data_IF_869500143453
#
_entry.id   IF_869500143453
#
_cell.length_a   1.000
_cell.length_b   1.000
_cell.length_c   1.000
_cell.angle_alpha   90.00
_cell.angle_beta   90.00
_cell.angle_gamma   90.00
#
_symmetry.space_group_name_H-M   'P 1'
#
loop_
_entity.id
_entity.type
_entity.pdbx_description
1 polymer ?
#
# COMPACT_ATOMS: atom_id res chain seq x y z
N UNK A 1 7.81 -32.21 -2.95
CA UNK A 1 6.87 -30.80 -2.14
C UNK A 1 6.04 -31.36 -1.59
N UNK A 2 5.30 -31.23 -0.63
CA UNK A 2 4.02 -31.30 -0.16
C UNK A 2 3.27 -30.18 -0.39
N UNK A 3 1.58 -30.69 0.01
CA UNK A 3 0.71 -29.83 -0.28
C UNK A 3 0.69 -28.47 0.22
N UNK A 4 0.90 -28.55 1.57
CA UNK A 4 1.30 -27.57 3.02
C UNK A 4 2.10 -26.61 2.34
N UNK A 5 3.21 -27.05 1.90
CA UNK A 5 4.11 -26.36 1.47
C UNK A 5 3.88 -25.54 -0.05
N UNK A 6 3.51 -25.97 -0.94
CA UNK A 6 3.05 -25.72 -2.20
C UNK A 6 1.94 -24.37 -1.76
N UNK A 7 1.29 -24.54 -0.56
CA UNK A 7 -0.06 -23.25 -0.47
C UNK A 7 1.02 -22.27 0.12
N UNK A 8 2.04 -22.57 0.47
CA UNK A 8 2.82 -20.94 1.30
C UNK A 8 3.65 -20.66 -0.19
N UNK A 9 3.68 -20.88 -1.13
CA UNK A 9 4.60 -20.54 -2.17
C UNK A 9 3.60 -19.24 -2.94
N UNK A 10 4.58 -18.08 -3.28
CA UNK A 10 4.09 -16.90 -4.20
C UNK A 10 3.62 -17.51 -5.37
N UNK A 11 2.50 -16.59 -6.29
CA UNK A 11 1.79 -17.15 -7.26
C UNK A 11 2.52 -17.36 -7.97
N UNK A 12 3.44 -16.70 -8.23
CA UNK A 12 4.46 -16.10 -9.72
C UNK A 12 5.32 -17.46 -9.44
N UNK A 13 5.88 -18.41 -8.68
CA UNK A 13 6.47 -19.75 -8.15
C UNK A 13 5.53 -20.66 -8.19
N UNK A 14 4.44 -20.67 -8.32
CA UNK A 14 3.52 -21.12 -8.26
C UNK A 14 2.59 -21.68 -10.06
N UNK A 15 3.15 -20.55 -10.20
CA UNK A 15 2.38 -20.66 -12.06
C UNK A 15 3.51 -21.18 -12.93
N UNK A 16 4.84 -20.98 -12.24
CA UNK A 16 6.18 -21.32 -12.85
C UNK A 16 5.93 -23.16 -12.35
N UNK A 17 5.76 -23.53 -11.37
CA UNK A 17 5.38 -24.84 -11.11
C UNK A 17 4.09 -26.06 -11.83
N UNK A 18 3.45 -25.01 -12.05
CA UNK A 18 2.30 -25.23 -13.10
C UNK A 18 2.77 -25.49 -14.48
N UNK A 19 3.59 -24.69 -15.12
CA UNK A 19 3.98 -24.41 -16.57
C UNK A 19 5.16 -25.69 -16.47
N UNK A 20 5.71 -26.11 -15.69
CA UNK A 20 7.18 -26.80 -15.71
C UNK A 20 7.19 -28.51 -15.21
N UNK A 21 5.12 -28.55 -14.47
CA UNK A 21 4.90 -29.98 -14.36
C UNK A 21 4.97 -30.92 -15.33
N UNK A 22 5.79 -32.02 -14.89
CA UNK A 22 5.64 -33.34 -16.03
C UNK A 22 4.56 -33.88 -15.94
N UNK A 23 3.65 -34.18 -14.51
CA UNK A 23 2.67 -34.86 -14.61
C UNK A 23 1.24 -34.07 -14.48
N UNK A 24 0.38 -34.56 -14.94
CA UNK A 24 -1.27 -34.40 -14.92
C UNK A 24 -1.65 -34.30 -13.40
N UNK A 25 -1.26 -35.22 -12.70
CA UNK A 25 -1.03 -35.06 -10.92
C UNK A 25 -0.66 -33.81 -10.45
N UNK A 26 0.30 -33.81 -10.25
CA UNK A 26 1.16 -32.62 -10.02
C UNK A 26 0.91 -31.43 -10.96
N UNK A 27 -0.14 -31.37 -11.64
CA UNK A 27 0.09 -30.03 -12.70
C UNK A 27 -1.25 -29.68 -11.62
N UNK A 28 -2.06 -30.64 -10.92
CA UNK A 28 -3.71 -30.36 -10.04
C UNK A 28 -3.84 -29.72 -8.76
N UNK A 29 -1.98 -30.74 -8.52
CA UNK A 29 -1.98 -29.81 -6.96
C UNK A 29 -1.42 -28.21 -7.15
N UNK A 30 -0.73 -28.09 -8.37
CA UNK A 30 0.12 -26.94 -7.85
C UNK A 30 -1.59 -25.85 -8.22
N UNK A 31 -2.25 -26.30 -9.14
CA UNK A 31 -3.43 -25.37 -9.34
C UNK A 31 -4.77 -25.21 -8.27
N UNK A 32 -4.42 -26.31 -7.36
CA UNK A 32 -5.47 -26.52 -6.63
C UNK A 32 -4.91 -25.55 -5.55
N UNK A 33 -3.83 -25.53 -4.84
CA UNK A 33 -2.72 -24.93 -4.33
C UNK A 33 -2.88 -23.59 -4.40
N UNK A 34 -2.64 -22.66 -5.59
CA UNK A 34 -3.06 -21.44 -5.97
C UNK A 34 -4.26 -21.04 -5.63
N UNK A 35 -5.26 -21.71 -6.19
CA UNK A 35 -7.49 -21.32 -5.77
C UNK A 35 -7.19 -21.45 -4.12
N UNK A 36 -6.72 -22.77 -3.39
CA UNK A 36 -7.11 -22.71 -2.01
C UNK A 36 -6.56 -21.67 -1.43
N UNK A 37 -5.14 -21.63 -1.40
CA UNK A 37 -3.89 -20.42 -1.08
C UNK A 37 -4.87 -18.62 -0.79
N UNK A 38 -5.82 -18.89 -2.49
CA UNK A 38 -6.36 -17.26 -2.58
C UNK A 38 -7.87 -17.48 -1.10
N UNK A 39 -8.48 -18.43 -2.07
CA UNK A 39 -9.57 -18.62 -0.78
C UNK A 39 -9.05 -18.73 0.70
N UNK A 40 -7.96 -19.02 1.31
CA UNK A 40 -7.92 -18.85 2.87
C UNK A 40 -7.07 -17.48 2.57
N UNK A 41 -6.52 -16.94 1.77
CA UNK A 41 -6.32 -15.40 2.32
C UNK A 41 -7.51 -14.43 2.32
N UNK A 42 -8.67 -14.78 1.48
CA UNK A 42 -9.74 -13.96 1.37
C UNK A 42 -10.62 -14.00 2.36
N UNK A 43 -10.56 -15.67 2.96
CA UNK A 43 -11.22 -15.90 4.04
C UNK A 43 -10.73 -15.90 5.44
N UNK A 44 -8.89 -15.44 5.88
CA UNK A 44 -8.66 -15.27 6.67
C UNK A 44 -8.87 -13.77 6.91
N UNK A 45 -8.58 -13.07 5.49
CA UNK A 45 -9.23 -11.21 5.86
C UNK A 45 -10.75 -11.19 6.22
N UNK A 46 -11.39 -11.32 5.55
CA UNK A 46 -12.80 -10.68 6.09
C UNK A 46 -12.90 -11.80 7.23
N UNK A 47 -12.76 -13.06 8.06
CA UNK A 47 -12.98 -13.02 8.99
C UNK A 47 -11.84 -11.87 10.51
N UNK A 48 -10.71 -11.52 9.72
CA UNK A 48 -10.17 -10.05 10.51
C UNK A 48 -10.73 -9.35 10.72
N UNK A 49 -11.07 -8.74 9.95
CA UNK A 49 -12.11 -7.58 9.56
C UNK A 49 -13.22 -7.82 10.51
N UNK A 50 -14.22 -8.61 10.54
CA UNK A 50 -15.45 -8.84 10.97
C UNK A 50 -14.47 -8.47 12.61
N UNK A 51 -13.91 -9.49 13.08
CA UNK A 51 -13.31 -9.57 14.20
C UNK A 51 -13.09 -8.03 15.37
N UNK A 52 -11.95 -7.77 14.25
CA UNK A 52 -11.84 -6.19 14.62
C UNK A 52 -12.74 -5.20 14.94
N UNK A 53 -13.79 -5.30 13.32
CA UNK A 53 -14.52 -4.37 13.82
C UNK A 53 -15.78 -4.50 14.43
N UNK A 54 -16.17 -5.54 15.35
CA UNK A 54 -16.96 -6.20 16.39
C UNK A 54 -16.76 -5.73 17.51
N UNK A 55 -15.19 -5.86 17.73
CA UNK A 55 -14.32 -5.38 19.06
C UNK A 55 -14.46 -3.53 18.95
N UNK A 56 -14.09 -3.35 18.16
CA UNK A 56 -13.98 -1.33 17.99
C UNK A 56 -14.89 -0.73 17.12
N UNK A 57 -15.96 -1.14 16.69
CA UNK A 57 -16.97 -0.69 16.23
C UNK A 57 -16.18 -0.77 14.50
N UNK A 58 -17.35 -0.30 13.75
CA UNK A 58 -17.27 -0.47 12.03
C UNK A 58 -16.30 0.94 11.57
N UNK A 59 -16.17 2.05 12.17
CA UNK A 59 -15.02 3.04 11.63
C UNK A 59 -13.67 2.87 12.23
N UNK A 60 -13.73 1.60 12.49
CA UNK A 60 -12.37 1.42 12.93
C UNK A 60 -12.19 0.45 11.32
N UNK A 61 -12.89 0.36 10.46
CA UNK A 61 -12.58 -0.93 9.20
C UNK A 61 -11.30 -0.91 8.40
N UNK A 62 -11.04 1.13 8.41
CA UNK A 62 -9.89 1.57 7.33
C UNK A 62 -8.33 0.88 8.33
N UNK A 63 -8.29 0.71 9.70
CA UNK A 63 -7.10 0.27 10.51
C UNK A 63 -7.07 -1.26 10.78
N UNK A 64 -8.36 -2.08 10.34
CA UNK A 64 -8.80 -3.53 10.49
C UNK A 64 -7.69 -4.00 8.76
N UNK A 65 -8.10 -3.14 7.90
CA UNK A 65 -7.57 -3.34 6.41
C UNK A 65 -5.73 -3.30 6.51
N UNK A 66 -5.21 -1.80 7.32
CA UNK A 66 -3.88 -1.50 7.30
C UNK A 66 -3.20 -2.92 8.12
N UNK A 67 -3.98 -2.90 9.26
CA UNK A 67 -2.85 -3.99 10.14
C UNK A 67 -2.96 -5.43 9.50
N UNK A 68 -4.36 -6.09 8.32
CA UNK A 68 -4.35 -6.99 7.67
C UNK A 68 -2.94 -7.08 6.79
N UNK A 69 -2.76 -5.91 6.08
CA UNK A 69 -1.85 -5.61 4.91
C UNK A 69 -0.44 -5.62 5.22
N UNK A 70 -0.13 -5.13 6.93
CA UNK A 70 0.85 -5.29 7.40
C UNK A 70 1.08 -6.31 8.22
N UNK A 71 0.22 -7.25 8.51
CA UNK A 71 0.53 -8.71 8.71
C UNK A 71 0.85 -9.74 7.64
N UNK A 72 0.27 -9.83 6.96
CA UNK A 72 0.65 -10.32 5.45
C UNK A 72 2.21 -9.91 4.86
N UNK A 73 3.11 -8.24 5.18
CA UNK A 73 4.07 -8.14 4.95
C UNK A 73 5.20 -8.65 5.78
N UNK A 74 5.17 -8.48 6.93
CA UNK A 74 5.51 -8.21 7.92
C UNK A 74 6.37 -10.28 8.00
N UNK A 75 5.42 -10.73 7.79
CA UNK A 75 5.31 -12.82 7.76
C UNK A 75 6.48 -12.73 6.84
N UNK A 76 6.76 -11.99 5.64
CA UNK A 76 7.82 -12.43 4.80
C UNK A 76 8.90 -11.44 4.11
N UNK A 77 8.90 -10.34 5.05
CA UNK A 77 9.15 -9.34 4.54
C UNK A 77 10.06 -8.59 5.89
N UNK A 78 11.11 -8.36 6.25
CA UNK A 78 11.98 -7.37 7.04
C UNK A 78 11.76 -6.01 6.58
N UNK A 79 11.90 -5.05 7.95
CA UNK A 79 12.65 -3.51 7.44
C UNK A 79 13.84 -3.29 7.54
N UNK A 80 14.71 -4.51 7.00
CA UNK A 80 16.81 -3.97 6.46
C UNK A 80 17.26 -3.47 7.98
N UNK A 81 17.12 -4.05 8.83
CA UNK A 81 17.62 -3.11 10.42
C UNK A 81 17.64 -4.17 11.05
N UNK A 82 18.99 -4.69 11.67
CA UNK A 82 18.67 -5.27 13.41
C UNK A 82 17.66 -5.10 13.97
N UNK A 83 17.25 -6.42 14.81
CA UNK A 83 15.76 -6.62 14.75
C UNK A 83 15.25 -5.26 15.98
N UNK A 84 16.39 -4.86 17.36
CA UNK A 84 15.82 -3.95 18.09
C UNK A 84 15.42 -2.69 17.09
N UNK A 85 16.09 -2.70 16.25
CA UNK A 85 15.92 -1.47 15.82
C UNK A 85 14.78 -1.62 14.82
N UNK A 86 14.42 -3.00 14.00
CA UNK A 86 13.16 -3.07 13.38
C UNK A 86 11.31 -2.83 14.44
N UNK A 87 11.73 -3.53 15.43
CA UNK A 87 10.72 -2.75 16.60
C UNK A 87 10.76 -1.36 16.78
N UNK A 88 12.11 -0.60 17.11
CA UNK A 88 11.34 0.76 17.15
C UNK A 88 11.02 1.18 16.06
N UNK A 89 11.39 1.19 14.35
CA UNK A 89 10.50 1.30 13.36
C UNK A 89 8.83 1.15 13.31
N UNK A 90 8.89 -0.19 14.16
CA UNK A 90 7.16 -0.30 13.84
C UNK A 90 6.44 0.21 14.61
N UNK A 91 7.28 0.64 15.42
CA UNK A 91 6.61 1.51 16.60
C UNK A 91 6.40 2.77 16.52
N UNK A 92 7.46 3.68 15.33
CA UNK A 92 7.39 4.74 14.18
C UNK A 92 6.36 4.70 13.11
N UNK A 93 6.01 3.65 12.93
CA UNK A 93 5.07 3.03 11.99
C UNK A 93 3.45 3.49 13.11
N UNK A 94 3.17 2.73 13.87
CA UNK A 94 2.60 2.79 14.72
C UNK A 94 1.75 4.17 15.03
N UNK A 95 2.82 4.86 15.89
CA UNK A 95 2.90 5.88 16.05
C UNK A 95 1.99 7.39 15.01
N UNK A 96 3.22 7.18 13.80
CA UNK A 96 2.54 7.68 13.02
C UNK A 96 1.48 7.56 12.27
N UNK A 97 0.77 6.25 11.80
CA UNK A 97 -0.87 6.09 11.45
C UNK A 97 -1.92 6.36 12.82
N UNK A 98 -1.43 6.74 14.12
CA UNK A 98 -2.14 7.18 15.00
C UNK A 98 -2.58 8.35 14.87
N UNK A 99 -1.71 9.45 14.28
CA UNK A 99 -1.31 10.86 14.55
C UNK A 99 -2.17 10.40 12.72
N UNK A 100 -1.53 10.47 12.13
CA UNK A 100 -2.10 10.25 10.87
C UNK A 100 -3.22 11.46 10.47
N UNK A 101 -4.81 10.42 10.75
CA UNK A 101 -5.85 11.13 10.34
C UNK A 101 -5.97 12.52 10.96
N UNK A 102 -5.40 13.10 12.28
CA UNK A 102 -5.60 14.32 12.97
C UNK A 102 -4.94 15.57 12.66
N UNK A 103 -4.04 15.02 11.52
CA UNK A 103 -3.51 16.00 10.68
C UNK A 103 -4.79 17.01 9.76
N UNK A 104 -5.51 16.14 9.58
CA UNK A 104 -6.98 16.86 8.92
C UNK A 104 -7.61 17.91 9.18
N UNK A 105 -7.37 18.08 10.94
CA UNK A 105 -8.21 18.62 11.64
C UNK A 105 -7.15 20.14 11.63
N UNK A 106 -5.98 20.39 10.93
CA UNK A 106 -5.35 21.82 11.63
C UNK A 106 -5.49 22.13 9.97
N UNK A 107 -6.68 23.22 10.23
CA UNK A 107 -6.49 23.95 9.66
C UNK A 107 -5.60 24.80 8.96
N UNK A 108 -4.34 24.90 9.27
CA UNK A 108 -3.66 25.81 8.31
C UNK A 108 -2.37 24.78 7.51
N UNK A 109 -3.30 24.77 6.54
CA UNK A 109 -2.65 23.65 5.72
C UNK A 109 -1.28 23.69 4.92
N UNK A 110 -0.53 24.99 5.23
CA UNK A 110 1.57 24.27 5.22
C UNK A 110 1.83 23.50 6.41
N UNK A 111 1.22 23.96 7.59
CA UNK A 111 1.57 22.98 8.76
C UNK A 111 1.33 21.44 8.22
N UNK A 112 -0.09 21.43 8.59
CA UNK A 112 -0.47 19.85 8.04
C UNK A 112 0.02 19.14 6.47
N UNK A 113 0.78 20.16 5.72
CA UNK A 113 1.46 19.49 5.04
C UNK A 113 2.97 18.86 5.61
N UNK A 114 3.71 19.88 6.20
CA UNK A 114 4.98 19.51 7.10
C UNK A 114 4.34 18.21 8.44
N UNK A 115 3.74 18.17 8.60
CA UNK A 115 3.48 17.29 9.44
C UNK A 115 3.07 15.75 8.79
N UNK A 116 2.42 16.15 7.48
CA UNK A 116 2.43 15.11 6.61
C UNK A 116 4.03 14.37 6.14
N UNK A 117 4.82 15.30 6.03
CA UNK A 117 5.76 14.63 5.09
C UNK A 117 6.92 14.40 5.98
N UNK A 118 7.03 14.82 7.54
CA UNK A 118 7.75 14.61 8.38
C UNK A 118 6.96 12.94 8.93
N UNK A 119 5.50 12.67 9.39
CA UNK A 119 5.26 11.09 9.22
C UNK A 119 5.51 10.41 8.37
N UNK A 120 5.17 10.89 7.35
CA UNK A 120 5.58 9.88 5.94
C UNK A 120 6.92 9.44 5.95
N UNK A 121 8.07 10.56 6.34
CA UNK A 121 9.51 10.19 5.68
C UNK A 121 9.77 9.70 7.52
N UNK A 122 9.59 9.61 8.28
CA UNK A 122 9.69 8.89 9.55
C UNK A 122 9.51 7.36 9.21
N UNK A 123 7.99 6.85 8.45
CA UNK A 123 7.47 5.26 8.15
C UNK A 123 8.68 5.49 7.25
N UNK A 124 8.78 5.82 5.99
CA UNK A 124 10.05 5.64 4.99
C UNK A 124 11.14 5.21 5.32
N UNK A 125 11.55 6.02 6.36
CA UNK A 125 13.07 5.56 6.37
C UNK A 125 13.03 4.68 7.76
N UNK A 126 12.05 4.31 8.36
CA UNK A 126 11.97 3.15 9.41
C UNK A 126 11.81 1.78 8.76
N UNK A 127 11.10 1.38 7.39
CA UNK A 127 10.58 0.31 6.51
C UNK A 127 11.29 0.38 5.46
N UNK A 128 11.71 1.37 4.90
CA UNK A 128 12.16 1.17 3.17
C UNK A 128 13.67 0.84 3.20
N UNK A 129 14.34 0.35 3.79
CA UNK A 129 15.93 0.45 3.95
C UNK A 129 16.58 -0.35 2.67
N UNK A 130 15.47 -1.29 1.82
CA UNK A 130 15.85 -1.74 0.56
C UNK A 130 14.73 -1.20 -0.12
N UNK A 131 14.44 -0.45 -1.27
CA UNK A 131 13.50 -0.17 -1.75
C UNK A 131 13.01 -1.16 -2.76
N UNK A 132 13.80 -2.38 -2.64
CA UNK A 132 12.76 -3.49 -4.06
C UNK A 132 12.03 -4.57 -3.37
N UNK A 133 12.10 -4.62 -1.73
CA UNK A 133 11.27 -5.17 -0.71
C UNK A 133 9.31 -4.54 -0.44
N UNK A 134 9.20 -3.70 -1.45
CA UNK A 134 8.02 -2.90 -1.83
C UNK A 134 7.26 -2.67 -0.49
N UNK A 135 8.40 -2.16 0.63
CA UNK A 135 7.48 -1.63 2.03
C UNK A 135 7.02 -0.20 1.84
N UNK A 136 8.14 0.47 1.16
CA UNK A 136 7.71 2.25 0.71
C UNK A 136 6.58 1.75 0.17
N UNK A 137 5.64 1.39 -1.46
CA UNK A 137 4.72 1.02 -1.19
C UNK A 137 3.66 0.45 -0.59
N UNK A 138 3.65 -0.16 0.61
CA UNK A 138 2.55 -0.48 1.63
C UNK A 138 2.50 0.05 2.53
N UNK A 139 3.53 1.11 2.99
CA UNK A 139 3.16 1.64 3.94
C UNK A 139 2.94 3.06 3.88
N UNK A 140 3.43 3.12 2.43
CA UNK A 140 2.65 4.80 1.83
C UNK A 140 1.10 4.50 1.56
N UNK A 141 0.43 3.51 0.97
CA UNK A 141 -0.79 2.77 1.03
C UNK A 141 -1.16 2.67 2.31
N UNK A 142 -0.80 2.50 3.54
CA UNK A 142 -1.70 2.16 4.48
C UNK A 142 -2.01 3.87 5.22
N UNK A 143 -0.73 4.81 5.16
CA UNK A 143 -1.13 6.27 5.44
C UNK A 143 -1.91 6.50 4.74
N UNK A 144 -1.89 6.43 3.31
CA UNK A 144 -2.69 7.38 2.56
C UNK A 144 -4.37 7.14 2.56
N UNK A 145 -4.46 5.33 2.55
CA UNK A 145 -5.99 4.85 2.95
C UNK A 145 -6.53 4.91 4.45
N UNK A 146 -5.77 5.54 5.58
CA UNK A 146 -6.71 5.73 6.48
C UNK A 146 -6.77 6.77 7.03
N UNK A 147 -5.63 7.94 6.33
CA UNK A 147 -6.02 9.37 6.22
C UNK A 147 -7.19 9.57 4.90
N UNK A 148 -6.97 9.22 3.70
CA UNK A 148 -8.52 9.36 2.60
C UNK A 148 -9.88 8.31 3.63
N UNK A 149 -9.99 7.24 3.90
CA UNK A 149 -11.05 6.49 4.31
C UNK A 149 -11.49 6.95 5.48
N UNK A 150 -11.14 7.78 6.95
CA UNK A 150 -11.57 8.37 8.09
C UNK A 150 -11.90 9.90 7.61
N UNK A 151 -13.38 10.16 8.42
CA UNK A 151 -14.10 11.15 8.02
C UNK A 151 -13.36 12.06 9.07
N UNK A 152 -13.48 13.51 9.20
CA UNK A 152 -13.11 14.49 10.01
C UNK A 152 -14.30 14.27 11.74
N UNK A 153 -14.79 13.96 11.23
CA UNK A 153 -16.23 14.00 12.29
C UNK A 153 -15.98 12.86 13.47
N UNK A 154 -15.66 11.73 12.47
CA UNK A 154 -15.35 10.60 13.31
C UNK A 154 -14.00 10.63 14.22
N UNK A 155 -13.17 11.98 14.25
CA UNK A 155 -12.11 12.10 15.02
C UNK A 155 -12.38 12.31 16.53
N UNK A 156 -12.70 12.11 17.07
CA UNK A 156 -13.28 12.22 18.57
C UNK A 156 -12.11 11.43 19.33
N UNK A 157 -12.45 11.87 20.84
CA UNK A 157 -11.39 11.15 21.81
C UNK A 157 -11.67 9.79 21.99
N UNK A 158 -13.04 9.44 22.24
CA UNK A 158 -13.21 8.03 22.48
C UNK A 158 -12.40 7.21 20.98
N UNK A 159 -12.49 7.64 20.21
CA UNK A 159 -11.91 7.12 18.82
C UNK A 159 -10.34 7.33 19.03
N UNK A 160 -9.56 8.18 19.57
CA UNK A 160 -8.29 8.15 19.85
C UNK A 160 -8.19 7.19 20.39
N UNK A 161 -8.51 6.86 21.78
CA UNK A 161 -8.07 6.05 22.55
C UNK A 161 -8.26 4.36 22.30
N UNK A 162 -9.64 4.16 21.32
CA UNK A 162 -9.89 2.87 20.98
C UNK A 162 -8.58 2.82 19.63
N UNK A 163 -8.34 3.60 18.82
CA UNK A 163 -7.60 3.23 18.15
C UNK A 163 -5.84 3.16 18.48
N UNK A 164 -5.51 3.93 20.15
CA UNK A 164 -4.63 3.59 20.33
C UNK A 164 -4.29 2.86 21.09
N UNK A 165 -5.23 2.04 21.83
CA UNK A 165 -5.44 0.45 21.97
C UNK A 165 -5.18 -0.79 21.17
N UNK A 166 -6.04 -0.24 20.20
CA UNK A 166 -5.76 -1.43 18.77
C UNK A 166 -4.45 -1.38 18.68
N UNK A 167 -3.65 0.02 17.97
CA UNK A 167 -2.55 -0.23 17.24
C UNK A 167 -1.13 -1.23 18.55
N UNK A 168 -1.19 -0.36 19.92
CA UNK A 168 -0.49 -0.64 20.81
C UNK A 168 -0.93 -2.66 20.74
N UNK A 169 -2.01 -3.23 21.13
CA UNK A 169 -2.13 -4.75 20.93
C UNK A 169 -1.36 -5.13 19.63
N UNK A 170 -1.34 -4.67 18.57
CA UNK A 170 -1.01 -4.85 17.17
C UNK A 170 0.25 -4.62 17.30
N UNK A 171 1.19 -3.81 17.62
CA UNK A 171 1.97 -3.30 18.00
C UNK A 171 3.13 -4.65 18.47
N UNK A 172 2.27 -5.20 19.86
CA UNK A 172 2.84 -6.38 20.57
C UNK A 172 2.91 -7.29 20.01
N UNK A 173 1.77 -7.87 19.12
CA UNK A 173 1.79 -9.03 18.31
C UNK A 173 2.73 -9.09 16.98
N UNK A 174 2.99 -7.70 15.98
CA UNK A 174 4.01 -7.73 15.18
C UNK A 174 5.49 -7.92 15.89
N UNK A 175 5.94 -6.78 16.78
CA UNK A 175 6.88 -7.08 17.04
C UNK A 175 7.52 -8.90 17.37
N UNK A 176 6.74 -9.21 18.29
CA UNK A 176 6.58 -10.87 18.60
C UNK A 176 6.98 -11.12 17.14
N UNK A 177 6.04 -11.29 15.93
CA UNK A 177 6.08 -11.81 14.65
C UNK A 177 7.71 -11.47 14.02
N UNK A 178 7.86 -10.22 14.42
CA UNK A 178 9.72 -9.63 13.93
C UNK A 178 10.46 -10.26 14.17
N UNK A 179 10.05 -10.50 15.80
CA UNK A 179 11.52 -11.19 16.12
C UNK A 179 11.44 -12.81 15.80
N UNK A 180 10.37 -13.63 16.09
CA UNK A 180 9.99 -14.81 15.45
C UNK A 180 10.89 -15.40 13.71
N UNK A 181 10.08 -14.22 13.01
CA UNK A 181 10.89 -14.41 11.62
C UNK A 181 12.46 -13.36 11.26
N UNK A 182 12.73 -12.55 11.77
CA UNK A 182 13.49 -11.85 11.14
C UNK A 182 14.64 -11.33 12.10
N UNK A 183 14.72 -12.02 13.31
CA UNK A 183 16.01 -11.67 14.19
C UNK A 183 17.26 -11.99 13.90
N UNK A 184 17.27 -12.84 13.03
CA UNK A 184 18.60 -13.77 12.37
C UNK A 184 19.19 -12.40 11.17
N UNK A 185 18.44 -11.39 10.52
CA UNK A 185 18.69 -11.12 9.22
C UNK A 185 19.09 -9.45 10.01
N UNK A 186 19.87 -9.01 9.24
CA UNK A 186 20.80 -7.70 9.10
C UNK A 186 21.48 -7.30 10.60
N UNK A 187 22.08 -7.67 10.89
CA UNK A 187 21.84 -8.08 12.50
C UNK A 187 23.32 -6.54 12.72
N UNK A 188 24.02 -6.00 11.55
CA UNK A 188 24.67 -5.49 11.89
C UNK A 188 24.55 -3.91 11.09
N UNK A 189 23.25 -4.24 10.70
CA UNK A 189 22.53 -2.60 9.85
C UNK A 189 21.81 -1.70 11.06
N UNK A 190 22.10 -0.70 11.18
CA UNK A 190 21.26 0.13 12.06
C UNK A 190 20.19 0.94 11.85
N UNK A 191 19.49 1.30 12.21
CA UNK A 191 18.06 2.75 11.61
C UNK A 191 19.28 3.87 12.04
N UNK A 192 19.90 4.37 13.14
CA UNK A 192 20.39 5.61 13.73
C UNK A 192 21.61 5.89 12.87
N UNK A 193 21.98 5.03 12.71
CA UNK A 193 23.61 5.26 12.04
C UNK A 193 23.38 5.31 10.37
N UNK A 194 22.25 4.41 9.69
CA UNK A 194 21.79 4.46 8.41
C UNK A 194 21.07 6.25 8.26
N UNK A 195 20.27 6.72 9.42
CA UNK A 195 19.48 8.10 9.19
C UNK A 195 20.43 8.86 9.68
N UNK A 196 21.22 9.06 10.72
CA UNK A 196 22.27 9.88 10.88
C UNK A 196 23.72 10.51 10.22
N UNK A 197 23.90 8.69 9.96
CA UNK A 197 25.46 8.85 10.32
C UNK A 197 25.97 8.90 9.02
N UNK A 198 25.23 7.61 7.53
CA UNK A 198 25.37 8.26 6.50
C UNK A 198 25.03 9.35 5.68
N UNK A 199 25.71 10.17 4.94
CA UNK A 199 25.11 11.10 4.99
C UNK A 199 23.38 11.31 4.30
N UNK A 200 22.61 12.44 4.10
CA UNK A 200 21.56 12.47 3.54
C UNK A 200 21.72 12.39 2.02
N UNK A 201 21.76 12.65 1.45
CA UNK A 201 21.91 12.57 -0.17
C UNK A 201 22.17 11.23 -1.09
N UNK A 202 22.51 10.27 -0.06
CA UNK A 202 22.18 8.62 -0.84
C UNK A 202 20.86 8.88 -1.56
N UNK A 203 20.93 8.07 -2.63
CA UNK A 203 19.92 8.07 -3.67
C UNK A 203 18.62 7.89 -3.31
N UNK A 204 18.47 6.36 -2.55
CA UNK A 204 17.08 6.05 -1.62
C UNK A 204 16.61 7.01 -0.66
N UNK A 205 17.52 7.44 0.00
CA UNK A 205 16.43 8.77 1.03
C UNK A 205 16.30 10.30 0.31
N UNK A 206 17.03 10.27 -0.98
CA UNK A 206 16.56 11.47 -1.44
C UNK A 206 15.35 11.00 -2.13
N UNK A 207 15.03 9.55 -3.03
CA UNK A 207 13.77 8.90 -3.25
C UNK A 207 12.45 8.94 -2.12
N UNK A 208 12.94 8.26 -0.86
CA UNK A 208 11.73 8.76 0.18
C UNK A 208 11.57 9.96 0.84
N UNK A 209 12.33 11.08 0.64
CA UNK A 209 11.65 12.44 1.00
C UNK A 209 11.13 13.02 -0.30
N UNK A 210 11.76 12.79 -1.49
CA UNK A 210 10.40 13.10 -2.81
C UNK A 210 9.13 12.26 -2.30
N UNK A 211 9.03 10.64 -2.38
CA UNK A 211 8.07 10.26 -1.95
C UNK A 211 7.09 11.07 -0.95
N UNK A 212 7.60 11.54 0.16
CA UNK A 212 6.82 11.84 1.15
C UNK A 212 6.45 13.26 1.02
N UNK A 213 7.23 14.26 0.19
CA UNK A 213 6.88 15.41 -0.38
C UNK A 213 5.69 15.07 -1.52
N UNK A 214 5.65 14.34 -2.76
CA UNK A 214 4.62 14.10 -3.27
C UNK A 214 3.27 13.84 -2.64
N UNK A 215 3.48 12.90 -1.40
CA UNK A 215 2.20 12.29 -1.17
C UNK A 215 1.86 13.79 -0.26
N UNK A 216 2.78 14.13 0.66
CA UNK A 216 2.28 15.29 1.49
C UNK A 216 1.05 16.33 0.72
N UNK A 217 2.17 16.53 -0.51
CA UNK A 217 1.25 18.00 -0.92
C UNK A 217 0.27 17.67 -2.04
N UNK A 218 0.03 15.84 -2.39
CA UNK A 218 -1.29 15.79 -2.88
C UNK A 218 -2.57 16.03 -1.58
N UNK A 219 -1.67 15.20 -0.47
CA UNK A 219 -3.09 15.26 0.48
C UNK A 219 -3.57 16.97 0.79
N UNK A 220 -2.80 17.54 0.80
CA UNK A 220 -3.14 19.14 0.97
C UNK A 220 -3.92 19.56 -0.41
N UNK A 221 -3.17 19.58 -1.18
CA UNK A 221 -4.37 19.66 -2.93
C UNK A 221 -5.04 19.07 -2.63
N UNK A 222 -5.57 17.94 -2.61
CA UNK A 222 -7.21 17.23 -2.25
C UNK A 222 -8.04 17.54 -1.29
N UNK A 223 -7.72 18.30 -0.40
CA UNK A 223 -8.26 19.12 0.78
C UNK A 223 -9.17 20.39 -0.21
N UNK A 224 -8.82 20.72 -1.48
CA UNK A 224 -9.25 22.29 -2.09
C UNK A 224 -9.69 21.92 -3.38
N UNK A 225 -9.66 20.35 -3.82
CA UNK A 225 -10.73 19.72 -4.83
C UNK A 225 -12.12 19.60 -4.21
N UNK A 226 -13.20 19.64 -5.15
CA UNK A 226 -14.59 19.69 -4.82
C UNK A 226 -14.66 18.60 -4.29
N UNK A 227 -14.07 17.21 -5.05
CA UNK A 227 -14.39 16.07 -5.01
C UNK A 227 -13.75 15.70 -3.70
N UNK A 228 -14.42 15.30 -2.51
CA UNK A 228 -14.69 14.70 -1.37
C UNK A 228 -13.13 13.64 -1.13
N UNK A 229 -11.97 13.90 -1.37
CA UNK A 229 -11.39 12.47 -1.10
C UNK A 229 -10.75 11.67 -2.17
N UNK A 230 -9.99 12.42 -3.06
CA UNK A 230 -9.03 11.97 -4.07
C UNK A 230 -8.61 10.56 -3.87
N UNK A 231 -8.70 9.42 -3.38
CA UNK A 231 -8.26 8.10 -2.23
C UNK A 231 -7.70 7.53 -3.69
N UNK A 232 -8.49 7.46 -4.40
CA UNK A 232 -7.97 6.51 -5.79
C UNK A 232 -6.16 6.90 -6.95
N UNK A 233 -7.10 8.43 -6.61
CA UNK A 233 -5.87 9.26 -7.30
C UNK A 233 -4.56 9.28 -6.50
N UNK A 234 -4.68 9.29 -5.18
CA UNK A 234 -3.70 9.02 -4.16
C UNK A 234 -3.16 7.65 -4.62
N UNK A 235 -3.40 6.82 -4.18
CA UNK A 235 -3.15 5.31 -4.82
C UNK A 235 -2.71 4.88 -6.26
N UNK A 236 -2.80 5.88 -7.57
CA UNK A 236 -2.42 5.57 -8.78
C UNK A 236 -0.85 6.64 -8.00
N UNK A 237 -0.85 7.89 -7.92
CA UNK A 237 0.33 8.59 -7.82
C UNK A 237 1.18 7.68 -6.69
N UNK A 238 1.10 7.63 -6.08
CA UNK A 238 1.62 6.86 -5.21
C UNK A 238 2.22 5.69 -5.58
N UNK A 239 1.48 4.77 -6.23
CA UNK A 239 2.32 3.32 -7.07
C UNK A 239 3.15 4.01 -7.84
N UNK A 240 2.84 4.89 -8.47
CA UNK A 240 4.12 5.76 -9.45
C UNK A 240 5.34 6.26 -8.95
N UNK A 241 4.82 6.99 -7.83
CA UNK A 241 5.98 7.64 -6.97
C UNK A 241 6.90 6.36 -6.30
N UNK A 242 6.16 5.49 -5.86
CA UNK A 242 7.32 4.20 -5.02
C UNK A 242 7.89 3.36 -5.91
N UNK A 243 8.02 3.35 -7.28
CA UNK A 243 8.91 2.96 -7.66
C UNK A 243 10.21 3.55 -8.34
N UNK A 244 11.53 2.70 -7.50
CA UNK A 244 12.48 3.22 -6.93
C UNK A 244 13.35 3.47 -8.34
N UNK A 245 14.36 4.58 -8.42
CA UNK A 245 14.33 4.81 -10.04
C UNK A 245 13.79 5.30 -10.77
N UNK A 246 13.85 6.57 -10.59
CA UNK A 246 13.37 7.87 -11.16
C UNK A 246 13.60 7.67 -12.74
N UNK A 247 12.36 7.61 -13.02
CA UNK A 247 12.22 7.59 -14.85
C UNK A 247 12.77 6.43 -15.57
N UNK A 248 13.05 5.15 -14.69
CA UNK A 248 13.23 3.62 -14.83
C UNK A 248 12.09 3.23 -15.79
N UNK A 249 12.64 2.35 -16.72
CA UNK A 249 11.70 1.46 -17.64
C UNK A 249 9.86 1.02 -17.16
N UNK A 250 10.53 0.48 -15.21
CA UNK A 250 9.00 -0.38 -14.56
C UNK A 250 8.21 1.30 -14.06
N UNK A 251 8.51 2.44 -14.39
CA UNK A 251 7.48 3.31 -14.59
C UNK A 251 6.77 4.06 -15.61
N UNK A 252 7.02 3.41 -16.25
CA UNK A 252 6.44 3.69 -17.79
C UNK A 252 5.07 2.69 -17.91
N UNK A 253 5.61 1.40 -17.39
CA UNK A 253 5.03 0.27 -17.74
C UNK A 253 4.33 0.10 -16.24
N UNK A 254 4.55 1.07 -15.16
CA UNK A 254 3.57 0.97 -14.24
C UNK A 254 2.20 1.86 -14.47
N UNK A 255 2.83 3.17 -15.09
CA UNK A 255 1.45 3.64 -15.46
C UNK A 255 0.61 3.15 -16.10
N UNK A 256 1.12 2.63 -17.26
CA UNK A 256 0.54 1.98 -18.35
C UNK A 256 -0.65 1.27 -17.98
N UNK A 257 0.28 -0.15 -17.07
CA UNK A 257 -0.95 -1.39 -16.49
C UNK A 257 -1.65 -0.28 -15.40
N UNK A 258 -1.51 0.65 -15.07
CA UNK A 258 -2.40 1.78 -14.21
C UNK A 258 -3.54 2.00 -14.89
N UNK A 259 -3.42 2.67 -16.03
CA UNK A 259 -3.96 3.04 -16.65
C UNK A 259 -5.26 2.10 -17.37
N UNK A 260 -4.55 1.07 -18.06
CA UNK A 260 -5.31 0.03 -18.76
C UNK A 260 -5.80 -1.08 -17.76
N UNK A 261 -5.21 -1.04 -16.56
CA UNK A 261 -5.85 -2.28 -15.68
C UNK A 261 -6.79 -1.58 -14.94
N UNK A 262 -7.39 -0.33 -15.07
CA UNK A 262 -8.10 0.21 -13.95
C UNK A 262 -9.48 0.46 -15.42
N UNK A 263 -9.29 0.59 -16.57
CA UNK A 263 -10.35 0.33 -17.68
C UNK A 263 -11.00 -1.02 -17.56
N UNK A 264 -10.01 -2.00 -17.75
CA UNK A 264 -10.22 -3.40 -18.18
C UNK A 264 -10.86 -3.56 -17.08
N UNK A 265 -10.32 -3.29 -16.01
CA UNK A 265 -10.92 -3.48 -14.43
C UNK A 265 -12.79 -3.17 -14.55
N UNK A 266 -13.18 -1.98 -14.64
CA UNK A 266 -14.62 -1.36 -14.89
C UNK A 266 -15.12 -1.49 -15.76
N UNK A 267 -14.76 -2.44 -16.95
CA UNK A 267 -15.58 -3.16 -18.04
C UNK A 267 -15.78 -4.26 -17.43
N UNK A 268 -15.19 -5.32 -17.23
CA UNK A 268 -15.35 -6.69 -16.32
C UNK A 268 -16.17 -6.39 -15.31
N UNK A 269 -16.12 -5.48 -14.07
CA UNK A 269 -17.22 -5.23 -13.12
C UNK A 269 -18.33 -4.54 -13.68
N UNK A 270 -18.62 -4.10 -14.47
CA UNK A 270 -19.89 -3.56 -15.50
C UNK A 270 -20.37 -4.93 -15.58
N UNK A 271 -19.81 -6.06 -16.69
CA UNK A 271 -20.23 -6.90 -17.10
C UNK A 271 -20.62 -8.21 -15.83
N UNK A 272 -20.48 -7.99 -14.96
CA UNK A 272 -20.21 -9.18 -14.12
C UNK A 272 -21.12 -8.54 -12.82
N UNK A 273 -21.12 -7.16 -12.35
CA UNK A 273 -22.77 -6.63 -11.78
C UNK A 273 -23.58 -7.06 -12.41
N UNK A 274 -23.83 -7.02 -13.51
CA UNK A 274 -25.14 -7.48 -13.85
C UNK A 274 -25.70 -8.89 -13.87
N UNK A 275 -24.91 -9.68 -13.26
CA UNK A 275 -25.59 -11.18 -12.77
C UNK A 275 -25.15 -11.34 -11.34
N UNK A 276 -24.71 -10.69 -10.86
CA UNK A 276 -24.48 -10.97 -8.94
C UNK A 276 -24.46 -9.91 -8.54
N UNK A 277 -24.34 -9.61 -6.96
CA UNK A 277 -24.45 -8.16 -5.85
C UNK A 277 -23.24 -7.93 -5.93
N UNK A 278 -23.20 -6.64 -6.06
CA UNK A 278 -21.71 -6.02 -5.42
C UNK A 278 -20.74 -6.54 -4.82
N UNK A 279 -21.52 -6.87 -3.53
CA UNK A 279 -20.77 -7.35 -2.43
C UNK A 279 -19.59 -8.54 -2.98
N UNK A 280 -20.78 -9.88 -4.13
CA UNK A 280 -20.22 -11.01 -4.42
C UNK A 280 -19.09 -10.93 -5.75
N UNK A 281 -19.31 -9.51 -6.09
CA UNK A 281 -18.07 -8.70 -7.24
C UNK A 281 -16.64 -8.66 -6.51
N UNK A 282 -16.49 -7.69 -5.28
CA UNK A 282 -15.68 -7.49 -4.39
C UNK A 282 -15.11 -8.29 -4.01
N UNK A 283 -15.89 -9.61 -3.86
CA UNK A 283 -14.98 -11.00 -3.05
C UNK A 283 -14.28 -12.08 -4.00
N UNK A 284 -15.02 -11.89 -5.18
CA UNK A 284 -14.25 -12.69 -6.83
C UNK A 284 -13.31 -11.68 -6.97
N UNK A 285 -13.28 -10.77 -7.12
CA UNK A 285 -11.90 -9.50 -7.41
C UNK A 285 -10.75 -9.90 -6.43
N UNK A 286 -10.94 -10.05 -4.66
CA UNK A 286 -10.19 -10.50 -3.89
C UNK A 286 -9.26 -11.68 -4.05
N UNK A 287 -10.54 -13.00 -4.78
CA UNK A 287 -9.98 -14.26 -4.94
C UNK A 287 -8.86 -14.15 -6.48
N UNK A 288 -9.50 -13.05 -7.35
CA UNK A 288 -8.81 -12.97 -8.52
C UNK A 288 -7.32 -12.22 -8.60
N UNK A 289 -7.26 -11.62 -7.68
CA UNK A 289 -6.15 -11.40 -7.44
C UNK A 289 -5.05 -11.59 -6.13
N UNK A 290 -5.73 -12.95 -5.51
CA UNK A 290 -4.63 -13.51 -4.89
C UNK A 290 -4.09 -15.15 -5.63
N UNK A 291 -4.26 -15.11 -7.17
CA UNK A 291 -4.28 -15.91 -8.26
C UNK A 291 -3.29 -14.74 -8.99
N UNK A 292 -3.18 -13.46 -8.91
CA UNK A 292 -2.17 -12.49 -9.63
C UNK A 292 -1.09 -12.76 -9.44
N UNK A 293 -0.16 -12.80 -9.95
CA UNK A 293 1.73 -13.04 -10.38
C UNK A 293 2.14 -11.31 -10.68
N UNK A 294 1.47 -10.76 -11.64
CA UNK A 294 1.98 -9.60 -12.17
C UNK A 294 1.35 -8.47 -11.93
N UNK A 295 1.81 -7.33 -11.67
CA UNK A 295 1.26 -5.95 -11.22
C UNK A 295 0.49 -5.87 -12.19
N UNK A 296 0.68 -6.05 -13.69
CA UNK A 296 -0.68 -5.52 -14.74
C UNK A 296 -1.84 -6.57 -14.35
N UNK A 297 -2.12 -7.73 -14.10
CA UNK A 297 -3.27 -8.23 -13.90
C UNK A 297 -3.62 -7.78 -12.34
N UNK A 298 -2.72 -7.70 -11.28
CA UNK A 298 -3.01 -7.33 -10.13
C UNK A 298 -4.39 -5.82 -10.25
N UNK A 299 -3.81 -5.32 -10.85
CA UNK A 299 -4.30 -3.77 -11.17
C UNK A 299 -5.53 -3.94 -11.56
N UNK A 300 -6.20 -4.98 -12.59
CA UNK A 300 -7.11 -5.29 -13.10
C UNK A 300 -8.26 -5.73 -11.76
N UNK A 301 -8.00 -6.31 -11.32
CA UNK A 301 -9.09 -6.86 -9.94
C UNK A 301 -8.99 -5.96 -8.99
N UNK A 302 -8.06 -5.20 -8.58
CA UNK A 302 -7.67 -4.23 -7.79
C UNK A 302 -8.81 -3.51 -7.37
N UNK A 303 -9.42 -2.92 -8.88
CA UNK A 303 -10.72 -2.40 -8.60
C UNK A 303 -11.76 -3.06 -8.18
N UNK A 304 -11.76 -4.01 -8.60
CA UNK A 304 -13.47 -4.84 -7.78
C UNK A 304 -13.80 -4.26 -6.65
N UNK A 305 -13.19 -4.71 -5.46
CA UNK A 305 -13.62 -3.86 -4.12
C UNK A 305 -14.08 -2.81 -3.43
N UNK A 306 -13.11 -1.97 -4.53
CA UNK A 306 -13.66 -0.25 -4.55
C UNK A 306 -14.52 0.16 -5.23
N UNK A 307 -14.86 -0.57 -6.41
CA UNK A 307 -16.20 -0.70 -7.46
C UNK A 307 -17.50 -0.75 -6.69
N UNK A 308 -17.15 -1.96 -6.07
CA UNK A 308 -18.21 -2.52 -5.22
C UNK A 308 -18.88 -1.42 -3.85
N UNK A 309 -17.75 -0.93 -3.21
CA UNK A 309 -18.16 -0.22 -2.49
C UNK A 309 -19.04 1.15 -2.92
N UNK A 310 -18.17 2.16 -3.69
CA UNK A 310 -18.70 3.20 -4.46
C UNK A 310 -19.93 3.10 -5.56
N UNK A 311 -20.06 1.44 -6.10
CA UNK A 311 -21.44 1.35 -6.66
C UNK A 311 -22.39 0.85 -5.83
N UNK A 312 -22.45 1.03 -4.58
CA UNK A 312 -23.60 0.97 -3.35
C UNK A 312 -23.67 2.30 -3.17
N UNK A 313 -23.27 3.56 -3.22
CA UNK A 313 -23.29 4.64 -2.40
C UNK A 313 -23.58 5.48 -4.06
N UNK A 314 -23.47 5.26 -5.50
CA UNK A 314 -22.95 6.11 -6.59
C UNK A 314 -23.92 5.93 -7.34
N UNK A 315 -24.30 4.23 -7.73
CA UNK A 315 -24.31 3.30 -8.44
C UNK A 315 -23.51 2.47 -9.34
N UNK A 316 -23.19 1.59 -10.62
CA UNK A 316 -22.21 1.62 -11.06
C UNK A 316 -21.82 2.76 -12.19
N UNK A 317 -22.52 3.88 -12.84
CA UNK A 317 -21.87 4.55 -13.78
C UNK A 317 -20.93 5.35 -13.00
N UNK A 318 -21.69 5.88 -11.71
CA UNK A 318 -20.60 6.93 -10.86
C UNK A 318 -19.89 6.48 -10.62
N UNK A 319 -19.49 5.13 -9.91
CA UNK A 319 -18.06 4.50 -9.33
C UNK A 319 -17.31 4.46 -10.27
N UNK A 320 -17.73 4.03 -11.64
CA UNK A 320 -16.91 4.00 -12.30
C UNK A 320 -15.69 4.89 -13.45
N UNK A 321 -17.05 6.37 -13.08
CA UNK A 321 -16.63 7.04 -13.81
C UNK A 321 -15.36 7.73 -12.66
N UNK A 322 -15.79 7.51 -11.44
CA UNK A 322 -14.72 8.19 -10.33
C UNK A 322 -13.86 7.26 -10.63
N UNK A 323 -14.28 6.15 -10.82
CA UNK A 323 -12.39 5.41 -10.82
C UNK A 323 -11.64 5.44 -11.77
N UNK A 324 -12.27 5.57 -13.17
CA UNK A 324 -11.55 6.04 -14.25
C UNK A 324 -10.65 7.56 -14.00
N UNK A 325 -11.73 8.43 -13.65
CA UNK A 325 -11.18 10.07 -13.63
C UNK A 325 -10.10 10.13 -12.42
N UNK A 326 -10.32 9.41 -11.40
CA UNK A 326 -9.11 9.52 -10.08
C UNK A 326 -7.70 8.70 -10.81
N UNK A 327 -8.17 7.40 -11.31
CA UNK A 327 -7.01 6.58 -11.89
C UNK A 327 -6.05 7.80 -12.73
N UNK A 328 -6.79 8.13 -13.47
CA UNK A 328 -5.81 8.81 -14.86
C UNK A 328 -5.63 10.09 -14.23
N UNK A 329 -5.97 10.98 -13.45
CA UNK A 329 -5.57 11.93 -12.69
C UNK A 329 -4.55 11.85 -11.79
N UNK A 330 -4.51 10.90 -10.98
CA UNK A 330 -3.40 10.24 -9.73
C UNK A 330 -1.98 9.59 -11.00
N UNK A 331 -2.21 9.04 -12.17
CA UNK A 331 -0.89 8.97 -12.84
C UNK A 331 -0.74 9.66 -13.88
N UNK A 332 -1.05 11.10 -14.02
CA UNK A 332 -1.15 12.11 -14.96
C UNK A 332 -0.04 12.78 -13.83
N UNK A 333 -0.79 13.13 -12.55
CA UNK A 333 0.19 14.06 -11.24
C UNK A 333 1.33 12.98 -10.74
N UNK A 334 0.97 11.53 -10.90
CA UNK A 334 2.50 10.93 -10.50
C UNK A 334 3.77 11.33 -11.75
N UNK A 335 3.28 11.12 -12.76
CA UNK A 335 4.10 11.50 -14.18
C UNK A 335 4.65 12.90 -14.05
N UNK A 336 3.92 14.06 -14.04
CA UNK A 336 4.31 15.11 -14.17
C UNK A 336 5.23 15.99 -12.91
N UNK A 337 4.81 14.95 -11.82
CA UNK A 337 6.01 15.22 -10.20
C UNK A 337 7.02 14.69 -10.34
N UNK A 338 7.36 13.26 -10.89
CA UNK A 338 8.48 13.14 -11.60
C UNK A 338 9.53 13.89 -12.21
N UNK A 339 8.46 13.99 -13.60
CA UNK A 339 9.50 14.64 -14.49
C UNK A 339 9.92 16.01 -13.95
N UNK A 340 8.77 17.23 -12.77
CA UNK A 340 9.36 18.11 -12.12
C UNK A 340 10.85 17.89 -11.36
N UNK A 341 10.36 16.90 -10.66
CA UNK A 341 11.69 16.70 -10.01
C UNK A 341 12.94 16.08 -10.05
N UNK A 342 12.70 15.43 -11.38
CA UNK A 342 13.97 15.25 -12.10
C UNK A 342 14.58 16.56 -12.51
N UNK A 343 13.62 17.47 -13.42
CA UNK A 343 14.60 18.46 -13.53
C UNK A 343 15.38 19.51 -12.60
N UNK A 344 14.52 19.61 -11.72
CA UNK A 344 15.26 19.87 -10.26
C UNK A 344 16.10 19.29 -9.97
N UNK A 345 16.56 17.87 -9.72
CA UNK A 345 17.66 17.30 -9.13
C UNK A 345 18.61 17.52 -10.46
N UNK A 346 18.35 17.40 -11.81
CA UNK A 346 19.04 18.06 -12.59
C UNK A 346 20.23 18.80 -12.66
N UNK A 347 19.27 20.05 -12.70
CA UNK A 347 20.11 21.59 -12.45
C UNK A 347 20.35 21.55 -10.89
N UNK A 348 20.34 20.94 -9.98
CA UNK A 348 21.35 20.87 -8.90
C UNK A 348 22.09 20.44 -8.74
N UNK A 349 22.40 19.08 -9.70
CA UNK A 349 23.53 18.39 -9.61
C UNK A 349 24.71 19.39 -10.69
N UNK A 350 24.32 19.95 -11.52
CA UNK A 350 24.51 20.52 -12.80
C UNK A 350 25.12 21.59 -11.67
N UNK A 351 24.57 22.31 -10.54
CA UNK A 351 25.26 23.71 -10.50
C UNK A 351 25.89 23.76 -9.45
N UNK A 352 26.43 21.88 -8.84
CA UNK A 352 26.59 22.06 -7.35
C UNK A 352 28.14 20.83 -8.27
N UNK A 353 28.00 20.76 -9.75
CA UNK A 353 29.31 20.25 -10.39
C UNK A 353 29.07 18.41 -9.63
N UNK A 354 28.33 17.81 -9.26
CA UNK A 354 28.04 16.44 -9.01
C UNK A 354 27.86 15.57 -9.98
N UNK A 355 28.73 15.20 -10.86
CA UNK A 355 28.61 14.11 -11.57
C UNK A 355 29.57 13.35 -11.06
N UNK A 356 28.24 12.45 -10.85
CA UNK A 356 28.48 10.76 -11.09
C UNK A 356 26.84 10.15 -10.11
#
# INVERSE_FOLDING_TARGET
>A
MDFYQSLQLDPFILKQKIREAASKKEKCMYICSLFLRSLFIVLFAICFIIIITTLFESKHKPYAVVLFCMLMSIRFVDFGYKISHSIIGLAIVMFSLLVAPYVQLIKWSVMGMLIHFILLSSILMATASDPKMGNASLYGFSYLFIVYSLPKDSLNKNFFTQTSSLLFLFFCWFSVLLYRKHREKNKDKSLFKEIFLKGMYSQEKIWMLIYAFGISLLIVAGEYVPFQRLMWAGFAFSSIVSSYGLMSIGFKERAVDRIIGSLIGCVLFIGISQFIPFNWVGILGGLALGVCSTYRYKTVFNSFGALAITASLFGVPGAVTIRIFENILGVCLGIMYIGVTEILIRKIREKHGLNH
#
